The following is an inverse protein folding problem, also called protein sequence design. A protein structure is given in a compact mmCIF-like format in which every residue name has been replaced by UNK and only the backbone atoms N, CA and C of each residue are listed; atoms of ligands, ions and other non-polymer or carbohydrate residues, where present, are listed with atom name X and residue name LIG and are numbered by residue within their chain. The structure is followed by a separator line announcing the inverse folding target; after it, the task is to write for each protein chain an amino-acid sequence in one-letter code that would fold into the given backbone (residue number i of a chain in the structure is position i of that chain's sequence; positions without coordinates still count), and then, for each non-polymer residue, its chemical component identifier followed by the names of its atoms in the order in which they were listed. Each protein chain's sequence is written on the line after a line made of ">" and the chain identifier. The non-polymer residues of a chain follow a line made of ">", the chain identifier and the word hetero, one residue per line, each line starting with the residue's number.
data_IF_540912305599
#
_entry.id   IF_540912305599
#
_cell.length_a   1.000
_cell.length_b   1.000
_cell.length_c   1.000
_cell.angle_alpha   90.00
_cell.angle_beta   90.00
_cell.angle_gamma   90.00
#
_symmetry.space_group_name_H-M   'P 1'
#
loop_
_entity.id
_entity.type
_entity.pdbx_description
1 polymer ?
#
# COMPACT_ATOMS: atom_id res chain seq x y z
N UNK A 1 0.53 5.81 -14.55
CA UNK A 1 0.09 4.78 -13.52
C UNK A 1 1.33 4.84 -12.83
N UNK A 2 0.96 4.76 -11.57
CA UNK A 2 1.54 4.77 -10.70
C UNK A 2 2.46 3.70 -9.92
N UNK A 3 3.75 3.57 -9.46
CA UNK A 3 4.65 1.87 -9.04
C UNK A 3 4.82 2.62 -7.47
N UNK A 4 4.17 1.50 -6.79
CA UNK A 4 4.24 1.21 -5.56
C UNK A 4 5.16 -0.16 -5.38
N UNK A 5 6.12 0.10 -4.29
CA UNK A 5 6.83 -1.78 -3.97
C UNK A 5 6.32 -1.74 -2.12
N UNK A 6 6.12 -2.74 -1.91
CA UNK A 6 5.86 -3.82 -1.13
C UNK A 6 7.02 -4.44 -0.61
N UNK A 7 7.33 -4.43 0.53
CA UNK A 7 8.17 -4.81 1.10
C UNK A 7 7.67 -6.49 1.19
N UNK A 8 8.96 -7.79 0.81
CA UNK A 8 9.02 -8.99 1.61
C UNK A 8 8.36 -8.78 2.91
N UNK A 9 7.24 -9.94 3.57
CA UNK A 9 7.17 -10.15 4.57
C UNK A 9 7.75 -10.54 5.98
N UNK A 10 8.83 -11.26 5.30
CA UNK A 10 10.44 -11.44 6.04
C UNK A 10 11.58 -11.06 5.97
N UNK A 11 12.76 -11.48 7.04
CA UNK A 11 14.14 -10.77 7.06
C UNK A 11 14.65 -11.32 5.77
N UNK A 12 14.96 -9.79 4.87
CA UNK A 12 15.57 -10.43 3.83
C UNK A 12 16.82 -9.30 3.50
N UNK A 13 18.24 -9.72 3.98
CA UNK A 13 19.23 -8.69 3.99
C UNK A 13 19.56 -8.57 2.49
N UNK A 14 19.08 -9.24 1.58
CA UNK A 14 19.08 -8.02 0.20
C UNK A 14 18.09 -7.23 0.25
N UNK A 15 16.87 -6.94 0.91
CA UNK A 15 16.46 -5.87 0.18
C UNK A 15 16.52 -4.43 0.93
N UNK A 16 17.49 -3.88 1.86
CA UNK A 16 17.77 -2.64 2.13
C UNK A 16 18.32 -2.04 1.06
N UNK A 17 19.55 -2.82 0.27
CA UNK A 17 20.34 -2.40 -0.98
C UNK A 17 19.50 -2.27 -2.15
N UNK A 18 18.42 -3.23 -2.58
CA UNK A 18 17.64 -3.16 -3.51
C UNK A 18 16.34 -1.93 -3.57
N UNK A 19 16.32 -1.52 -2.19
CA UNK A 19 15.15 -0.46 -1.77
C UNK A 19 15.78 0.81 -1.96
N UNK A 20 17.50 0.84 -1.73
CA UNK A 20 18.31 2.09 -2.14
C UNK A 20 18.21 2.71 -3.26
N UNK A 21 18.54 1.11 -4.23
CA UNK A 21 19.06 1.58 -5.32
C UNK A 21 17.43 1.95 -6.31
N UNK A 22 16.20 1.92 -6.07
CA UNK A 22 14.81 1.75 -6.32
C UNK A 22 14.54 3.31 -5.96
N UNK A 23 15.09 3.82 -4.77
CA UNK A 23 14.81 5.08 -4.09
C UNK A 23 15.62 6.15 -4.94
N UNK A 24 16.87 6.10 -4.98
CA UNK A 24 17.92 6.93 -6.04
C UNK A 24 17.61 6.90 -7.34
N UNK A 25 16.67 5.23 -7.83
CA UNK A 25 15.69 5.65 -9.59
C UNK A 25 14.93 6.28 -9.33
N UNK A 26 14.65 7.05 -8.47
CA UNK A 26 12.98 7.98 -8.13
C UNK A 26 11.76 7.21 -7.60
N UNK A 27 11.54 5.34 -7.11
CA UNK A 27 10.72 5.23 -6.40
C UNK A 27 9.78 6.01 -5.35
N UNK A 28 8.39 6.64 -5.39
CA UNK A 28 8.01 7.37 -4.59
C UNK A 28 7.37 6.68 -3.02
N UNK A 29 7.29 5.93 -3.42
CA UNK A 29 6.32 5.18 -2.31
C UNK A 29 6.39 3.36 -2.14
N UNK A 30 7.37 2.93 -1.27
CA UNK A 30 7.51 2.19 -0.94
C UNK A 30 6.58 1.68 0.59
N UNK A 31 5.97 0.08 0.67
CA UNK A 31 5.37 -0.38 1.50
C UNK A 31 6.15 -1.33 2.51
N UNK A 32 6.42 -0.43 3.92
CA UNK A 32 7.05 -1.56 4.61
C UNK A 32 5.94 -2.71 5.63
N UNK A 33 6.26 -3.64 4.88
CA UNK A 33 4.74 -4.54 5.58
C UNK A 33 5.85 -5.99 6.22
N UNK A 34 5.66 -5.71 7.28
CA UNK A 34 6.93 -6.22 8.18
C UNK A 34 5.73 -7.06 9.83
N UNK A 35 4.93 -8.00 9.40
CA UNK A 35 4.18 -8.39 10.39
C UNK A 35 4.41 -9.25 11.98
N UNK A 36 5.52 -9.20 11.61
CA UNK A 36 6.28 -10.00 12.09
C UNK A 36 7.22 -8.92 13.33
N UNK A 37 7.48 -8.21 13.49
CA UNK A 37 8.87 -7.12 13.47
C UNK A 37 8.06 -6.88 14.67
N UNK A 38 8.67 -6.48 16.01
CA UNK A 38 8.41 -5.28 17.24
C UNK A 38 8.61 -4.17 16.54
N UNK A 39 7.88 -3.40 17.41
CA UNK A 39 8.29 -1.68 17.51
C UNK A 39 10.00 -1.42 17.30
N UNK A 40 10.66 -1.92 18.20
CA UNK A 40 12.47 -1.79 18.02
C UNK A 40 12.54 -2.58 16.56
N UNK A 41 12.24 -3.68 16.26
CA UNK A 41 12.56 -4.25 14.94
C UNK A 41 12.35 -3.12 13.50
N UNK A 42 11.27 -2.38 13.66
CA UNK A 42 10.57 -1.38 12.76
C UNK A 42 11.45 -0.66 12.82
N UNK A 43 11.87 -0.04 13.83
CA UNK A 43 12.29 1.17 13.97
C UNK A 43 13.69 1.06 13.46
N UNK A 44 14.55 0.14 14.17
CA UNK A 44 15.68 -0.18 14.02
C UNK A 44 15.70 -0.41 12.31
N UNK A 45 15.01 -1.26 11.67
CA UNK A 45 14.65 -0.99 10.45
C UNK A 45 14.85 0.31 9.48
N UNK A 46 13.84 1.27 9.94
CA UNK A 46 13.54 2.48 9.24
C UNK A 46 15.02 3.23 9.63
N UNK A 47 15.55 3.06 10.74
CA UNK A 47 16.53 4.27 11.35
C UNK A 47 17.54 3.99 10.10
N UNK A 48 17.59 2.65 9.25
CA UNK A 48 19.18 2.76 8.43
C UNK A 48 18.84 3.12 6.91
N UNK A 49 17.45 3.31 7.17
CA UNK A 49 17.03 4.41 5.48
C UNK A 49 17.47 5.88 5.79
N UNK A 50 17.81 5.96 4.63
CA UNK A 50 18.53 8.03 4.86
C UNK A 50 17.03 9.03 5.05
N UNK A 51 16.97 9.42 6.68
CA UNK A 51 15.75 10.40 6.05
C UNK A 51 15.29 11.26 5.22
N UNK A 52 16.18 11.72 4.24
CA UNK A 52 16.04 11.94 2.95
C UNK A 52 14.79 11.43 1.86
N UNK A 53 14.54 10.13 2.82
CA UNK A 53 14.02 9.21 1.94
C UNK A 53 12.56 8.58 2.46
N UNK A 54 12.28 9.18 4.01
CA UNK A 54 11.12 9.02 4.76
C UNK A 54 9.98 9.18 4.41
N UNK A 55 9.74 10.47 3.69
CA UNK A 55 8.54 10.94 3.21
C UNK A 55 8.03 9.91 2.30
N UNK A 56 8.70 8.99 1.50
CA UNK A 56 8.58 7.76 0.30
C UNK A 56 7.90 6.69 0.89
N UNK A 57 7.98 6.18 2.42
CA UNK A 57 7.51 5.05 3.18
C UNK A 57 6.28 5.03 3.94
N UNK A 58 6.00 4.09 3.42
CA UNK A 58 4.60 3.80 4.15
C UNK A 58 4.48 2.72 5.50
N UNK A 59 3.68 2.27 6.40
CA UNK A 59 4.01 1.68 7.23
C UNK A 59 2.86 0.44 7.51
N UNK A 60 2.70 -0.42 7.71
CA UNK A 60 1.36 -1.49 8.07
C UNK A 60 1.61 -1.71 9.23
N UNK A 61 2.36 -1.48 10.26
CA UNK A 61 2.01 -1.74 11.63
C UNK A 61 2.86 -1.20 12.34
N UNK A 62 2.69 -0.73 13.59
CA UNK A 62 3.08 0.31 14.89
C UNK A 62 3.31 1.78 14.14
N UNK A 63 2.48 1.66 13.83
CA UNK A 63 1.64 3.21 13.35
C UNK A 63 2.29 4.30 14.17
N UNK A 64 2.37 4.24 15.27
CA UNK A 64 3.14 5.54 16.21
C UNK A 64 4.65 5.76 15.71
N UNK A 65 4.96 4.84 15.12
CA UNK A 65 6.75 5.04 14.51
C UNK A 65 6.37 6.38 13.24
N UNK A 66 4.99 6.60 13.10
CA UNK A 66 4.53 7.06 11.39
C UNK A 66 5.35 8.92 11.51
N UNK A 67 4.85 9.32 12.64
CA UNK A 67 5.27 11.05 13.35
C UNK A 67 6.36 10.80 13.72
N UNK A 68 7.14 9.88 14.54
CA UNK A 68 8.44 9.90 14.91
C UNK A 68 9.65 10.25 13.43
N UNK A 69 9.22 9.47 12.69
CA UNK A 69 10.19 9.55 11.18
C UNK A 69 9.39 10.25 9.90
N UNK A 70 8.50 10.92 10.38
CA UNK A 70 8.11 12.21 9.55
C UNK A 70 7.80 10.92 8.14
N UNK A 71 7.00 9.60 8.09
CA UNK A 71 6.40 9.17 7.02
C UNK A 71 5.80 9.36 6.15
N UNK A 72 5.40 9.24 5.17
CA UNK A 72 4.56 9.16 4.00
C UNK A 72 3.12 8.89 4.52
N UNK A 73 3.09 7.91 4.92
CA UNK A 73 1.91 7.31 5.46
C UNK A 73 1.66 5.97 5.96
N UNK A 74 0.27 5.63 5.84
CA UNK A 74 0.08 4.19 6.97
C UNK A 74 -1.01 3.81 6.10
N UNK A 75 -0.87 2.28 5.92
CA UNK A 75 -1.50 1.37 5.38
C UNK A 75 -2.57 0.52 6.53
N UNK A 76 -3.89 0.71 6.19
CA UNK A 76 -4.83 0.08 7.03
C UNK A 76 -5.07 -1.58 6.85
N UNK A 77 -4.44 -2.43 7.73
CA UNK A 77 -5.57 -3.44 7.05
C UNK A 77 -6.46 -3.88 7.96
N UNK A 78 -7.14 -5.00 7.54
CA UNK A 78 -8.29 -5.59 8.06
C UNK A 78 -9.08 -5.50 9.47
N UNK A 79 -7.94 -5.83 10.77
CA UNK A 79 -7.46 -5.96 11.99
C UNK A 79 -7.79 -4.43 12.29
N UNK A 80 -7.22 -3.66 11.74
CA UNK A 80 -7.42 -2.25 12.00
C UNK A 80 -8.95 -1.40 11.33
N UNK A 81 -9.46 -2.11 10.37
CA UNK A 81 -10.58 -1.58 10.02
C UNK A 81 -11.85 -2.18 11.47
N UNK A 82 -11.66 -2.81 11.89
CA UNK A 82 -12.94 -3.80 13.20
C UNK A 82 -12.77 -2.38 14.06
N UNK A 83 -11.95 -1.50 14.06
CA UNK A 83 -11.81 -0.72 15.29
C UNK A 83 -12.40 0.64 15.43
N UNK A 84 -13.64 0.77 14.18
CA UNK A 84 -14.20 1.86 13.39
C UNK A 84 -13.51 3.37 14.71
N UNK A 85 -13.97 3.67 16.00
CA UNK A 85 -14.37 5.02 16.26
C UNK A 85 -12.78 5.12 17.14
N UNK A 86 -12.12 4.22 17.16
CA UNK A 86 -10.95 4.35 17.78
C UNK A 86 -9.46 5.03 16.61
N UNK A 87 -10.02 4.33 15.51
CA UNK A 87 -9.19 4.63 14.18
C UNK A 87 -9.70 6.04 13.61
N UNK A 88 -10.56 5.98 13.02
CA UNK A 88 -11.17 7.47 12.65
C UNK A 88 -10.40 8.73 14.09
N UNK A 89 -10.81 8.76 15.19
CA UNK A 89 -10.15 9.98 15.83
C UNK A 89 -8.71 9.76 15.41
N UNK A 90 -8.06 8.20 15.93
CA UNK A 90 -6.46 8.64 15.53
C UNK A 90 -6.13 9.09 14.22
N UNK A 91 -6.89 8.78 13.16
CA UNK A 91 -6.42 9.70 11.66
C UNK A 91 -6.74 10.91 11.62
N UNK A 92 -7.72 11.78 12.24
CA UNK A 92 -7.94 13.17 12.50
C UNK A 92 -6.97 13.57 13.21
N UNK A 93 -6.77 13.31 14.72
CA UNK A 93 -5.60 13.69 15.58
C UNK A 93 -4.03 13.71 14.43
N UNK A 94 -3.70 12.65 13.42
CA UNK A 94 -2.34 12.78 13.14
C UNK A 94 -2.50 13.41 12.12
N UNK A 95 -3.40 13.72 11.14
CA UNK A 95 -3.93 14.72 10.06
C UNK A 95 -3.58 16.34 10.25
N UNK A 96 -3.94 16.46 11.86
CA UNK A 96 -3.88 17.63 12.38
C UNK A 96 -1.94 18.15 12.59
N UNK A 97 -1.37 17.43 12.99
CA UNK A 97 0.34 17.34 12.95
C UNK A 97 1.23 16.86 11.88
N UNK A 98 0.30 16.35 10.60
CA UNK A 98 0.71 16.22 9.51
C UNK A 98 -0.27 16.08 8.77
N UNK A 99 -0.72 17.06 7.66
CA UNK A 99 -1.92 17.13 6.64
C UNK A 99 -1.58 16.66 5.39
N UNK A 100 -0.34 16.00 5.14
CA UNK A 100 0.12 15.37 4.30
C UNK A 100 0.36 13.92 4.33
N UNK A 101 -0.17 13.44 5.25
CA UNK A 101 -0.27 12.16 5.75
C UNK A 101 -1.13 11.33 4.93
N UNK A 102 -0.75 10.01 4.48
CA UNK A 102 -1.31 9.33 3.62
C UNK A 102 -2.12 8.17 4.32
N UNK A 103 -3.18 7.44 4.00
CA UNK A 103 -4.24 6.75 4.22
C UNK A 103 -4.74 5.50 3.19
N UNK A 104 -3.90 3.90 3.08
CA UNK A 104 -4.24 3.58 2.64
C UNK A 104 -5.21 2.00 3.28
N UNK A 105 -5.42 1.36 2.40
CA UNK A 105 -6.02 0.11 2.14
C UNK A 105 -6.19 -0.95 1.60
N UNK A 106 -6.08 -2.36 1.53
CA UNK A 106 -6.78 -3.35 0.72
C UNK A 106 -7.97 -4.02 1.16
N UNK A 107 -8.16 -4.14 -0.32
CA UNK A 107 -9.76 -4.26 -0.51
C UNK A 107 -9.60 -5.62 -1.22
N UNK A 108 -10.34 -7.27 -1.06
CA UNK A 108 -10.17 -8.15 -1.61
C UNK A 108 -11.57 -8.58 -2.62
N UNK A 109 -12.44 -7.70 -2.91
CA UNK A 109 -13.27 -7.70 -3.74
C UNK A 109 -13.54 -6.35 -4.42
N UNK A 110 -13.99 -6.26 -5.78
CA UNK A 110 -14.46 -5.12 -6.05
C UNK A 110 -15.99 -4.22 -5.12
N UNK A 111 -16.83 -4.53 -4.64
CA UNK A 111 -17.89 -3.61 -4.34
C UNK A 111 -17.71 -2.72 -3.17
N UNK A 112 -16.18 -2.29 -2.23
CA UNK A 112 -16.17 -1.33 -1.86
C UNK A 112 -15.34 -0.70 -2.76
N UNK A 113 -15.43 -0.55 -4.08
CA UNK A 113 -14.75 0.35 -4.84
C UNK A 113 -16.10 1.20 -5.54
N UNK A 114 -17.26 0.66 -5.42
CA UNK A 114 -18.34 0.87 -6.10
C UNK A 114 -19.46 1.94 -4.58
N UNK A 115 -19.19 0.99 -3.33
CA UNK A 115 -20.08 1.72 -2.30
C UNK A 115 -19.55 2.56 -1.56
N UNK A 116 -18.47 2.54 -1.41
CA UNK A 116 -17.58 3.35 -0.59
C UNK A 116 -17.00 4.81 -0.78
N UNK A 117 -17.77 5.99 -0.10
CA UNK A 117 -17.12 7.00 0.13
C UNK A 117 -15.35 7.23 0.05
N UNK A 118 -15.00 8.52 -0.60
CA UNK A 118 -12.97 8.67 -0.69
C UNK A 118 -12.78 8.81 1.03
N UNK A 119 -12.45 7.73 1.68
CA UNK A 119 -12.03 7.25 2.89
C UNK A 119 -10.71 7.29 3.11
N UNK A 120 -9.57 6.55 1.69
CA UNK A 120 -8.61 7.03 1.81
C UNK A 120 -7.68 7.61 0.59
N UNK A 121 -6.61 7.94 0.95
CA UNK A 121 -5.90 8.13 -0.04
C UNK A 121 -5.83 7.26 -1.40
N UNK A 122 -5.60 5.82 -1.42
CA UNK A 122 -5.86 4.94 -2.40
C UNK A 122 -5.43 3.65 -1.97
N UNK A 123 -6.15 2.82 -2.33
CA UNK A 123 -6.88 1.36 -1.79
C UNK A 123 -5.88 0.24 -3.27
N UNK A 124 -5.40 -0.22 -2.52
CA UNK A 124 -5.04 -2.06 -3.24
C UNK A 124 -6.38 -2.54 -3.45
N UNK A 125 -6.71 -3.31 -4.84
CA UNK A 125 -7.05 -4.10 -5.19
C UNK A 125 -6.23 -5.31 -5.17
N UNK A 126 -6.70 -6.34 -4.55
CA UNK A 126 -5.66 -7.66 -4.52
C UNK A 126 -6.31 -9.04 -3.95
N UNK A 127 -5.85 -10.54 -4.68
CA UNK A 127 -5.32 -10.04 -5.47
C UNK A 127 -6.09 -10.11 -6.99
N UNK A 128 -5.09 -9.51 -8.26
CA UNK A 128 -5.81 -8.82 -9.37
C UNK A 128 -5.32 -10.01 -10.53
N UNK A 129 -4.55 -10.05 -10.61
CA UNK A 129 -3.97 -11.19 -11.34
C UNK A 129 -3.28 -12.69 -10.70
N UNK A 130 -2.94 -13.72 -11.77
CA UNK A 130 -2.28 -14.99 -11.22
C UNK A 130 -1.21 -14.72 -10.96
N UNK A 131 -1.04 -15.25 -9.10
CA UNK A 131 0.43 -15.08 -8.33
C UNK A 131 1.28 -15.99 -9.46
N UNK A 132 2.39 -15.38 -9.49
CA UNK A 132 3.76 -16.22 -9.68
C UNK A 132 4.30 -17.49 -8.65
N UNK A 133 3.48 -17.08 -7.57
CA UNK A 133 4.49 -17.94 -6.44
C UNK A 133 3.31 -18.80 -5.70
N UNK A 134 1.78 -18.88 -6.63
CA UNK A 134 1.15 -19.73 -5.48
C UNK A 134 -0.39 -19.99 -6.14
N UNK A 135 -1.38 -20.52 -5.70
CA UNK A 135 -2.23 -21.07 -6.19
C UNK A 135 -3.56 -20.01 -6.13
N UNK A 136 -3.16 -18.72 -6.03
CA UNK A 136 -4.00 -17.83 -6.35
C UNK A 136 -4.47 -17.56 -8.16
N UNK A 137 -5.70 -17.50 -7.92
CA UNK A 137 -6.25 -17.08 -9.58
C UNK A 137 -6.64 -15.57 -9.40
N UNK A 138 -6.62 -15.18 -10.51
CA UNK A 138 -7.04 -13.69 -10.31
C UNK A 138 -8.47 -13.62 -9.86
N UNK A 139 -8.71 -13.28 -9.03
CA UNK A 139 -10.38 -13.08 -8.21
C UNK A 139 -11.36 -12.79 -8.82
N UNK A 140 -11.22 -12.16 -10.05
CA UNK A 140 -11.94 -11.25 -10.70
C UNK A 140 -12.04 -11.43 -12.25
N UNK A 141 -13.90 -11.06 -12.93
CA UNK A 141 -13.91 -11.52 -14.11
C UNK A 141 -13.02 -10.00 -14.92
N UNK A 142 -12.97 -9.95 -15.93
CA UNK A 142 -12.44 -8.55 -16.45
C UNK A 142 -13.42 -7.66 -16.29
N UNK A 143 -14.74 -7.66 -17.05
CA UNK A 143 -15.93 -7.24 -17.39
C UNK A 143 -16.11 -6.22 -15.47
N UNK A 144 -16.66 -6.89 -14.98
CA UNK A 144 -17.11 -6.58 -13.36
C UNK A 144 -15.67 -5.27 -12.96
N UNK A 145 -14.15 -6.16 -13.27
CA UNK A 145 -12.98 -4.92 -12.98
C UNK A 145 -13.70 -3.55 -13.72
N UNK A 146 -13.10 -3.93 -14.49
CA UNK A 146 -13.66 -2.36 -15.87
C UNK A 146 -14.49 -1.91 -15.50
N UNK A 147 -15.67 -1.89 -15.19
CA UNK A 147 -16.57 -1.44 -14.38
C UNK A 147 -16.73 -1.09 -12.96
N UNK A 148 -16.17 -1.68 -12.51
CA UNK A 148 -15.62 -1.28 -10.93
C UNK A 148 -14.74 0.25 -11.44
N UNK A 149 -13.94 -0.23 -11.60
CA UNK A 149 -12.40 0.80 -11.74
C UNK A 149 -13.48 2.62 -12.40
N UNK A 150 -13.66 1.98 -13.43
CA UNK A 150 -13.88 3.32 -13.99
C UNK A 150 -15.67 3.90 -13.16
N UNK A 151 -16.33 3.69 -12.38
CA UNK A 151 -17.07 3.80 -11.58
C UNK A 151 -16.90 4.32 -10.14
N UNK A 152 -15.65 3.81 -10.13
CA UNK A 152 -14.94 4.23 -8.93
C UNK A 152 -14.25 5.57 -8.54
N UNK A 153 -14.33 6.36 -7.60
CA UNK A 153 -14.23 7.70 -6.86
C UNK A 153 -12.70 7.32 -6.20
N UNK A 154 -11.87 6.20 -5.69
CA UNK A 154 -10.79 5.63 -5.23
C UNK A 154 -9.74 5.84 -6.32
N UNK A 155 -8.38 6.23 -5.77
CA UNK A 155 -7.42 5.93 -7.00
C UNK A 155 -7.15 4.37 -6.49
N UNK A 156 -7.22 3.70 -7.45
CA UNK A 156 -7.12 2.00 -6.86
C UNK A 156 -5.60 1.33 -7.63
N UNK A 157 -4.64 0.84 -6.90
CA UNK A 157 -3.61 0.18 -7.75
C UNK A 157 -4.11 -1.14 -7.41
N UNK A 158 -3.37 -1.77 -8.66
CA UNK A 158 -3.49 -3.63 -8.63
C UNK A 158 -2.21 -3.96 -8.36
N UNK A 159 -2.37 -5.02 -7.09
CA UNK A 159 -1.40 -5.84 -6.53
C UNK A 159 -1.87 -6.93 -6.28
N UNK A 160 -1.10 -8.64 -6.30
CA UNK A 160 -0.67 -9.51 -7.18
C UNK A 160 -0.78 -10.01 -8.26
N UNK A 161 0.00 -10.78 -8.23
CA UNK A 161 0.51 -11.39 -9.50
C UNK A 161 1.15 -9.92 -11.06
N UNK A 162 1.09 -9.09 -10.11
CA UNK A 162 1.57 -8.12 -10.87
C UNK A 162 3.28 -8.39 -11.65
N UNK A 163 3.43 -7.83 -13.31
CA UNK A 163 5.19 -8.36 -13.43
C UNK A 163 4.33 -7.04 -14.98
N UNK A 164 5.90 -7.21 -15.51
CA UNK A 164 5.83 -6.40 -16.73
C UNK A 164 4.91 -6.29 -17.71
N UNK A 165 4.92 -8.15 -18.17
CA UNK A 165 4.02 -8.69 -18.76
C UNK A 165 2.54 -8.31 -18.94
N UNK A 166 1.94 -7.65 -17.65
CA UNK A 166 0.71 -7.35 -17.78
C UNK A 166 0.56 -5.83 -17.31
N UNK A 167 1.40 -4.99 -17.08
CA UNK A 167 1.68 -3.37 -16.71
C UNK A 167 0.48 -3.08 -18.23
N UNK A 168 0.34 -3.12 -19.33
CA UNK A 168 -0.62 -2.52 -20.48
C UNK A 168 -2.07 -2.89 -19.93
N UNK A 169 -2.24 -4.39 -19.55
CA UNK A 169 -3.43 -4.20 -19.49
C UNK A 169 -3.97 -3.99 -17.87
N UNK A 170 -3.36 -3.69 -16.74
CA UNK A 170 -3.86 -3.13 -15.80
C UNK A 170 -3.83 -1.57 -16.38
N UNK A 171 -3.36 -0.92 -16.77
CA UNK A 171 -3.70 0.49 -17.52
C UNK A 171 -4.70 0.63 -18.32
N UNK A 172 -5.03 -0.38 -19.06
CA UNK A 172 -6.30 -0.35 -20.22
C UNK A 172 -7.28 -0.89 -19.05
N UNK A 173 -6.92 -1.61 -18.30
CA UNK A 173 -8.03 -1.86 -17.16
C UNK A 173 -9.08 -0.89 -16.20
N UNK A 174 -8.13 0.49 -16.05
CA UNK A 174 -8.23 1.36 -15.67
C UNK A 174 -7.91 1.51 -14.08
N UNK A 175 -6.61 0.80 -13.74
CA UNK A 175 -5.96 1.03 -12.72
C UNK A 175 -4.93 2.82 -12.66
N UNK A 176 -5.13 3.02 -11.52
CA UNK A 176 -4.23 4.47 -11.38
C UNK A 176 -2.72 4.09 -10.99
N UNK A 177 -2.86 2.61 -10.41
CA UNK A 177 -0.91 2.10 -10.22
C UNK A 177 -1.07 0.33 -10.16
N UNK A 178 0.67 0.08 -9.56
CA UNK A 178 0.72 -1.37 -9.65
C UNK A 178 1.69 -1.46 -8.33
N UNK A 179 1.25 -2.64 -7.71
CA UNK A 179 2.35 -2.76 -6.34
C UNK A 179 2.77 -4.15 -6.82
#
# INVERSE_FOLDING_TARGET
>A
MKLIVVSPSGQNDAELPHLFKMLERGLQTYHISKPKFSTRELRDFISQIPEKYHNRLVIHSHHELVMKFNLKGIHLSGIHKKRKFSSWLRRRWWKLFNNQLLFSTSYKSIDPLLFNDKKYDYVFLSPVFDSLSGNFQAGFFEYNLRYALNNSKQFTVARGGVSADNLQLASELGFDGVA
#
